data_IF_486342906721
#
_entry.id   IF_486342906721
#
_cell.length_a   1.000
_cell.length_b   1.000
_cell.length_c   1.000
_cell.angle_alpha   90.00
_cell.angle_beta   90.00
_cell.angle_gamma   90.00
#
_symmetry.space_group_name_H-M   'P 1'
#
loop_
_entity.id
_entity.type
_entity.pdbx_description
1 polymer ?
#
# COMPACT_ATOMS: atom_id res chain seq x y z
N UNK A 1 12.06 -14.04 4.52
CA UNK A 1 12.20 -13.14 5.73
C UNK A 1 11.67 -11.74 6.21
N UNK A 2 11.60 -10.77 5.38
CA UNK A 2 10.90 -9.69 4.94
C UNK A 2 9.34 -9.72 4.34
N UNK A 3 8.88 -10.84 3.97
CA UNK A 3 7.22 -11.06 3.80
C UNK A 3 6.78 -11.46 5.02
N UNK A 4 7.48 -12.59 5.75
CA UNK A 4 6.52 -12.70 6.91
C UNK A 4 6.65 -11.68 8.35
N UNK A 5 7.47 -10.38 7.97
CA UNK A 5 7.27 -9.46 9.11
C UNK A 5 6.36 -9.13 8.82
N UNK A 6 6.01 -8.20 7.06
CA UNK A 6 5.01 -7.51 6.87
C UNK A 6 4.19 -8.67 7.04
N UNK A 7 3.67 -9.99 6.58
CA UNK A 7 2.45 -10.51 7.23
C UNK A 7 2.10 -10.16 8.88
N UNK A 8 3.31 -10.51 9.67
CA UNK A 8 2.99 -10.47 11.19
C UNK A 8 2.38 -8.79 11.11
N UNK A 9 2.66 -7.95 11.10
CA UNK A 9 2.20 -6.01 10.97
C UNK A 9 1.05 -6.37 10.31
N UNK A 10 0.69 -6.72 9.16
CA UNK A 10 -0.75 -6.66 8.82
C UNK A 10 -1.75 -7.77 10.01
N UNK A 11 -1.30 -8.79 10.53
CA UNK A 11 -2.10 -9.44 11.27
C UNK A 11 -2.40 -8.55 12.82
N UNK A 12 -1.59 -7.83 12.84
CA UNK A 12 -1.61 -7.13 14.34
C UNK A 12 -3.21 -6.44 14.52
N UNK A 13 -3.29 -5.50 13.46
CA UNK A 13 -4.46 -4.88 12.99
C UNK A 13 -6.03 -5.85 13.14
N UNK A 14 -6.32 -5.16 14.30
CA UNK A 14 -8.00 -6.19 14.68
C UNK A 14 -9.00 -6.05 13.34
N UNK A 15 -9.09 -4.57 13.11
CA UNK A 15 -10.25 -4.30 11.93
C UNK A 15 -9.52 -4.87 10.38
N UNK A 16 -9.63 -5.65 9.40
CA UNK A 16 -8.41 -5.32 8.21
C UNK A 16 -9.09 -4.63 7.12
N UNK A 17 -10.18 -4.31 7.46
CA UNK A 17 -10.55 -2.79 6.50
C UNK A 17 -9.97 -1.55 6.68
N UNK A 18 -9.08 -1.38 8.31
CA UNK A 18 -8.01 -0.12 8.19
C UNK A 18 -6.72 -0.34 7.32
N UNK A 19 -6.41 -1.51 7.12
CA UNK A 19 -5.59 -1.64 5.83
C UNK A 19 -6.00 -1.42 4.38
N UNK A 20 -5.23 -0.54 3.63
CA UNK A 20 -5.12 -0.03 2.12
C UNK A 20 -4.40 -0.84 1.57
N UNK A 21 -4.32 -1.64 0.96
CA UNK A 21 -3.66 -1.88 -0.48
C UNK A 21 -3.97 -0.83 -1.56
N UNK A 22 -2.80 -0.63 -2.11
CA UNK A 22 -2.93 0.53 -3.06
C UNK A 22 -1.63 0.12 -4.44
N UNK A 23 -2.43 0.42 -5.98
CA UNK A 23 -1.59 0.05 -6.95
C UNK A 23 -1.98 1.13 -7.99
N UNK A 24 -1.03 1.72 -8.58
CA UNK A 24 -1.51 2.32 -9.61
C UNK A 24 -0.83 2.19 -10.76
N UNK A 25 -0.17 0.47 -10.39
CA UNK A 25 0.35 0.03 -11.47
C UNK A 25 -0.68 -0.85 -11.99
N UNK A 26 -1.18 -1.26 -13.70
CA UNK A 26 -1.87 -2.04 -14.04
C UNK A 26 -1.77 -3.14 -13.64
N UNK A 27 -0.63 -3.79 -13.75
CA UNK A 27 -0.20 -5.66 -13.44
C UNK A 27 -0.46 -5.42 -11.95
N UNK A 28 -0.38 -4.87 -10.97
CA UNK A 28 -0.57 -4.92 -9.21
C UNK A 28 -2.53 -4.58 -9.46
N UNK A 29 -3.59 -4.27 -10.31
CA UNK A 29 -4.39 -3.64 -10.13
C UNK A 29 -5.56 -5.04 -9.57
N UNK A 30 -4.56 -5.88 -10.22
CA UNK A 30 -5.88 -7.40 -10.06
C UNK A 30 -5.51 -7.95 -8.86
N UNK A 31 -4.35 -8.09 -8.86
CA UNK A 31 -3.38 -8.73 -7.59
C UNK A 31 -4.06 -8.14 -6.33
N UNK A 32 -3.91 -6.51 -5.90
CA UNK A 32 -4.56 -5.98 -4.91
C UNK A 32 -6.18 -6.06 -5.00
N UNK A 33 -6.85 -6.34 -5.84
CA UNK A 33 -8.05 -6.66 -5.57
C UNK A 33 -8.62 -8.00 -4.99
N UNK A 34 -7.60 -8.89 -5.19
CA UNK A 34 -7.83 -10.17 -4.84
C UNK A 34 -6.87 -10.40 -3.50
N UNK A 35 -5.72 -9.39 -3.47
CA UNK A 35 -5.80 -9.85 -2.02
C UNK A 35 -6.24 -9.14 -1.20
N UNK A 36 -7.23 -8.09 -1.26
CA UNK A 36 -8.46 -7.52 -0.25
C UNK A 36 -9.34 -8.61 -0.63
N UNK A 37 -9.90 -9.01 -1.59
CA UNK A 37 -10.78 -9.87 -1.45
C UNK A 37 -10.48 -11.33 -0.48
N UNK A 38 -9.61 -11.54 -0.41
CA UNK A 38 -9.21 -12.98 0.80
C UNK A 38 -8.70 -12.37 2.19
N UNK A 39 -8.32 -11.19 2.05
CA UNK A 39 -8.00 -10.58 3.44
C UNK A 39 -9.27 -9.54 4.18
N UNK A 40 -10.38 -9.50 3.29
CA UNK A 40 -10.99 -8.32 3.99
C UNK A 40 -10.37 -6.95 3.53
N UNK A 41 -9.48 -6.77 3.41
CA UNK A 41 -8.51 -5.18 3.49
C UNK A 41 -9.50 -4.32 2.43
N UNK A 42 -9.13 -3.05 2.24
CA UNK A 42 -9.53 -2.44 1.52
C UNK A 42 -8.52 -2.07 0.42
N UNK A 43 -8.72 -2.50 -1.08
CA UNK A 43 -8.10 -2.23 -2.35
C UNK A 43 -8.05 -1.18 -2.90
N UNK A 44 -7.43 0.32 -3.19
CA UNK A 44 -7.51 0.72 -4.03
C UNK A 44 -6.54 0.44 -5.33
N UNK A 45 -7.18 0.40 -6.39
CA UNK A 45 -7.17 -0.32 -7.67
C UNK A 45 -6.65 0.63 -8.69
N UNK A 46 -5.66 1.54 -9.40
CA UNK A 46 -5.62 2.80 -10.18
C UNK A 46 -5.07 3.60 -10.14
N UNK A 47 -5.63 4.67 -10.36
CA UNK A 47 -5.35 6.08 -10.18
C UNK A 47 -5.60 6.52 -8.63
N UNK A 48 -4.39 6.80 -7.49
CA UNK A 48 -4.53 7.62 -6.63
C UNK A 48 -5.37 8.78 -6.62
N UNK A 49 -6.17 9.17 -5.83
CA UNK A 49 -7.13 10.50 -5.72
C UNK A 49 -6.15 11.47 -4.78
N UNK A 50 -5.12 12.08 -4.91
CA UNK A 50 -4.44 13.03 -3.73
C UNK A 50 -5.24 13.68 -2.75
N UNK A 51 -4.70 13.37 -1.87
CA UNK A 51 -5.81 13.85 -0.56
C UNK A 51 -6.65 12.54 0.07
N UNK A 52 -6.58 11.71 -0.63
CA UNK A 52 -7.46 10.45 -0.09
C UNK A 52 -7.50 9.95 1.71
N UNK A 53 -5.53 10.45 2.05
CA UNK A 53 -5.34 10.10 3.53
C UNK A 53 -5.67 11.70 4.15
N UNK A 54 -5.77 12.87 3.69
CA UNK A 54 -5.54 13.76 4.31
C UNK A 54 -6.70 14.53 3.89
N UNK A 55 -7.47 14.54 3.34
CA UNK A 55 -8.62 15.79 3.19
C UNK A 55 -10.15 14.91 3.60
N UNK A 56 -10.15 15.18 4.83
CA UNK A 56 -11.43 14.59 5.34
C UNK A 56 -13.01 15.50 4.95
N UNK A 57 -13.09 15.86 4.47
CA UNK A 57 -14.12 16.87 3.22
C UNK A 57 -14.54 15.56 1.82
N UNK A 58 -13.59 14.95 1.87
CA UNK A 58 -13.84 14.37 0.95
C UNK A 58 -14.95 12.79 0.92
N UNK A 59 -15.72 12.76 -0.01
CA UNK A 59 -16.83 11.20 0.32
C UNK A 59 -15.60 9.91 0.10
N UNK A 60 -14.66 9.93 -0.90
CA UNK A 60 -13.30 8.77 -0.45
C UNK A 60 -12.41 9.14 0.42
N UNK A 61 -12.62 9.70 1.86
CA UNK A 61 -11.52 9.71 2.85
C UNK A 61 -11.50 8.61 3.43
N UNK A 62 -10.41 7.99 3.89
CA UNK A 62 -9.97 6.99 4.23
C UNK A 62 -8.68 7.30 5.47
N UNK A 63 -9.25 6.90 6.88
CA UNK A 63 -7.82 7.08 7.61
C UNK A 63 -7.66 5.26 8.16
N UNK A 64 -6.38 4.61 7.23
CA UNK A 64 -6.07 3.40 7.72
C UNK A 64 -4.92 3.64 8.97
N UNK A 65 -4.63 2.38 8.97
CA UNK A 65 -3.85 1.90 10.08
C UNK A 65 -2.48 1.54 9.25
N UNK A 66 -2.37 1.09 8.17
CA UNK A 66 -1.59 0.34 7.23
C UNK A 66 -1.39 0.95 5.90
N UNK A 67 -0.25 0.79 5.46
CA UNK A 67 -0.64 1.29 3.99
C UNK A 67 0.16 0.47 3.04
N UNK A 68 -0.05 -0.62 2.20
CA UNK A 68 0.58 -1.47 1.55
C UNK A 68 0.78 -0.89 0.00
N UNK A 69 1.79 -1.22 -0.11
CA UNK A 69 2.09 -0.07 -2.03
C UNK A 69 2.98 -0.98 -2.70
N UNK A 70 2.75 -1.65 -4.30
CA UNK A 70 3.45 -2.34 -5.16
C UNK A 70 4.46 -2.01 -5.41
N UNK A 71 4.26 -0.42 -5.75
CA UNK A 71 5.75 0.34 -6.08
C UNK A 71 5.64 1.55 -5.16
N UNK A 72 6.97 1.93 -4.69
CA UNK A 72 7.13 3.38 -4.07
C UNK A 72 7.02 4.60 -5.21
N UNK A 73 7.84 4.49 -5.42
CA UNK A 73 8.09 4.96 -7.22
C UNK A 73 6.55 5.56 -7.90
N UNK A 74 6.26 4.89 -8.66
CA UNK A 74 4.90 5.08 -9.00
C UNK A 74 3.34 5.93 -8.04
N UNK A 75 3.56 4.93 -7.20
CA UNK A 75 2.24 5.07 -6.19
C UNK A 75 3.37 6.32 -4.50
N UNK A 76 3.89 7.01 -5.25
CA UNK A 76 4.59 7.98 -4.65
C UNK A 76 3.85 8.90 -3.61
N UNK A 77 2.88 9.60 -4.34
CA UNK A 77 1.81 10.14 -3.79
C UNK A 77 1.01 9.44 -2.84
N UNK A 78 0.74 7.84 -2.47
CA UNK A 78 -0.03 7.54 -1.25
C UNK A 78 1.13 7.40 -0.29
N UNK A 79 2.74 7.24 -0.48
CA UNK A 79 3.67 7.15 -0.21
C UNK A 79 3.98 8.72 0.77
N UNK A 80 3.73 9.70 0.06
CA UNK A 80 3.54 11.01 0.67
C UNK A 80 2.89 11.45 1.39
N UNK A 81 1.51 11.02 1.46
CA UNK A 81 0.36 11.27 1.84
C UNK A 81 0.29 10.54 3.43
N UNK A 82 0.71 9.26 3.69
CA UNK A 82 1.18 8.43 4.87
C UNK A 82 1.59 9.03 5.67
N UNK A 83 2.98 9.69 5.37
CA UNK A 83 4.36 10.39 5.79
C UNK A 83 3.13 12.09 6.58
N UNK A 84 2.56 12.47 5.95
CA UNK A 84 1.72 13.14 7.03
C UNK A 84 0.93 12.43 8.00
N UNK A 85 0.09 11.70 7.63
CA UNK A 85 -0.73 11.05 8.47
C UNK A 85 -0.33 9.98 9.51
N UNK A 86 1.17 9.84 9.49
CA UNK A 86 1.38 8.99 10.37
C UNK A 86 1.40 7.81 10.46
N UNK A 87 0.92 7.57 9.12
CA UNK A 87 0.63 5.83 9.01
C UNK A 87 1.67 5.00 8.27
N UNK A 88 1.88 3.63 8.73
CA UNK A 88 3.16 3.06 8.73
C UNK A 88 2.80 2.68 6.82
N UNK A 89 3.68 2.36 6.40
CA UNK A 89 4.13 2.50 4.94
C UNK A 89 4.56 0.91 4.69
N UNK A 90 4.28 -0.23 4.25
CA UNK A 90 4.70 -1.63 3.46
C UNK A 90 4.62 -1.73 2.28
N UNK A 91 5.81 -1.69 1.81
CA UNK A 91 6.08 -1.30 0.14
C UNK A 91 7.11 -2.85 -0.35
N UNK A 92 6.00 -3.37 -1.51
CA UNK A 92 7.32 -4.08 -2.98
C UNK A 92 8.34 -3.48 -3.42
N UNK A 93 9.36 -3.51 -3.43
CA UNK A 93 10.59 -2.74 -3.81
C UNK A 93 11.54 -3.51 -4.56
N UNK A 94 11.87 -2.85 -5.74
CA UNK A 94 13.17 -3.27 -6.52
C UNK A 94 14.25 -2.64 -5.57
N UNK A 95 15.17 -3.02 -6.76
CA UNK A 95 16.66 -2.60 -6.29
C UNK A 95 16.95 -0.92 -6.94
N UNK A 96 15.96 -0.84 -7.41
CA UNK A 96 16.37 0.68 -7.97
C UNK A 96 15.09 1.94 -7.24
N UNK A 97 14.02 1.20 -6.56
CA UNK A 97 13.41 2.19 -6.09
C UNK A 97 13.41 2.67 -4.28
N UNK A 98 13.10 3.84 -4.39
CA UNK A 98 13.52 4.46 -3.32
C UNK A 98 12.46 4.08 -1.86
N UNK A 99 13.58 3.95 -0.98
CA UNK A 99 12.96 3.58 0.38
C UNK A 99 12.73 4.75 0.88
N UNK A 100 12.42 5.81 0.62
CA UNK A 100 12.24 7.69 1.75
C UNK A 100 10.45 7.32 1.63
N UNK A 101 10.47 7.25 3.02
CA UNK A 101 8.54 6.83 4.39
C UNK A 101 8.43 5.92 4.17
N UNK A 102 9.01 4.60 3.18
CA UNK A 102 8.46 3.12 3.96
C UNK A 102 9.32 2.59 4.87
N UNK A 103 8.86 2.07 5.64
CA UNK A 103 8.79 1.65 7.04
C UNK A 103 9.36 -0.36 6.66
N UNK A 104 8.63 -0.97 6.13
CA UNK A 104 8.70 -2.01 5.99
C UNK A 104 9.12 -2.61 4.47
N UNK A 105 10.59 -2.34 3.58
CA UNK A 105 10.73 -2.86 2.53
C UNK A 105 10.58 -4.49 2.68
N UNK A 106 9.86 -4.64 1.14
CA UNK A 106 9.67 -6.21 1.05
C UNK A 106 10.40 -6.16 -0.67
N UNK A 107 11.71 -6.74 -0.95
CA UNK A 107 12.21 -6.99 -2.03
C UNK A 107 11.76 -8.16 -3.11
N UNK A 108 11.37 -7.45 -4.16
CA UNK A 108 10.59 -8.43 -5.23
C UNK A 108 10.54 -7.61 -6.68
N UNK A 109 10.59 -8.34 -7.34
CA UNK A 109 10.67 -7.67 -8.55
C UNK A 109 8.84 -6.49 -9.53
N UNK A 110 9.31 -5.81 -9.32
CA UNK A 110 8.32 -4.96 -9.35
C UNK A 110 7.79 -4.55 -10.62
N UNK A 111 8.53 -4.98 -11.95
CA UNK A 111 8.12 -5.07 -13.31
C UNK A 111 7.45 -5.55 -13.96
N UNK A 112 8.13 -7.30 -13.80
CA UNK A 112 7.48 -8.65 -13.57
C UNK A 112 5.70 -8.62 -13.46
N UNK A 113 5.13 -9.62 -14.66
CA UNK A 113 3.77 -8.99 -14.23
C UNK A 113 2.83 -10.65 -13.82
N UNK A 114 4.31 -11.54 -13.45
CA UNK A 114 4.08 -12.70 -12.23
C UNK A 114 4.90 -13.12 -11.14
N UNK A 115 5.38 -11.47 -11.18
CA UNK A 115 6.35 -11.78 -9.80
C UNK A 115 5.98 -11.23 -8.41
#
# INVERSE_FOLDING_TARGET
EKIMVAARAIVTIENPNDVIVASQRPYGSRAVLKFSQYTGTNAMAGRWMPGTLTNQITTKYLEPRLLVVTDPRTDSQAVKEASYSSIPVVALVDTDSPLENVDIAIPANNKGKEA
#
